data_IF_869384206453
#
_entry.id   IF_869384206453
#
_cell.length_a   1.000
_cell.length_b   1.000
_cell.length_c   1.000
_cell.angle_alpha   90.00
_cell.angle_beta   90.00
_cell.angle_gamma   90.00
#
_symmetry.space_group_name_H-M   'P 1'
#
loop_
_entity.id
_entity.type
_entity.pdbx_description
1 polymer ?
#
# COMPACT_ATOMS: atom_id res chain seq x y z
N UNK A 1 -8.52 -9.28 -1.19
CA UNK A 1 -8.98 -8.28 0.48
C UNK A 1 -9.73 -8.95 1.44
N UNK A 2 -11.05 -8.97 0.48
CA UNK A 2 -11.85 -9.36 1.83
C UNK A 2 -12.18 -11.34 2.14
N UNK A 3 -11.82 -11.96 1.55
CA UNK A 3 -11.52 -13.04 1.48
C UNK A 3 -9.98 -13.66 2.92
N UNK A 4 -9.21 -12.20 3.26
CA UNK A 4 -8.32 -12.22 3.91
C UNK A 4 -9.16 -11.38 5.17
N UNK A 5 -9.55 -10.57 5.06
CA UNK A 5 -10.57 -10.01 5.88
C UNK A 5 -12.09 -9.76 5.58
N UNK A 6 -12.47 -10.79 6.27
CA UNK A 6 -13.90 -10.87 6.04
C UNK A 6 -14.87 -9.95 6.78
N UNK A 7 -14.30 -9.17 7.55
CA UNK A 7 -15.00 -8.26 8.07
C UNK A 7 -14.83 -6.73 7.41
N UNK A 8 -14.39 -7.13 6.39
CA UNK A 8 -14.58 -5.68 5.49
C UNK A 8 -15.82 -6.26 4.42
N UNK A 9 -16.06 -6.95 4.22
CA UNK A 9 -17.05 -7.68 3.35
C UNK A 9 -18.20 -6.30 3.18
N UNK A 10 -18.57 -6.03 2.07
CA UNK A 10 -19.35 -5.24 2.04
C UNK A 10 -18.97 -3.24 1.96
N UNK A 11 -17.45 -3.81 2.68
CA UNK A 11 -17.12 -1.93 3.34
C UNK A 11 -16.13 -1.66 1.56
N UNK A 12 -15.87 -2.32 0.67
CA UNK A 12 -14.19 -2.19 0.30
C UNK A 12 -14.89 -2.29 -1.16
N UNK A 13 -15.17 -1.21 -2.23
CA UNK A 13 -15.19 -1.31 -3.10
C UNK A 13 -14.14 -0.70 -4.42
N UNK A 14 -13.77 -1.11 -5.67
CA UNK A 14 -12.90 -0.75 -6.37
C UNK A 14 -12.92 -0.65 -8.16
N UNK A 15 -12.41 0.39 -8.36
CA UNK A 15 -12.16 -0.05 -10.08
C UNK A 15 -10.52 0.15 -10.69
N UNK A 16 -9.90 -0.05 -12.03
CA UNK A 16 -8.92 0.49 -12.35
C UNK A 16 -9.02 0.84 -13.42
N UNK A 17 -8.11 1.94 -13.32
CA UNK A 17 -8.01 2.61 -15.32
C UNK A 17 -6.63 1.97 -15.12
N UNK A 18 -6.49 1.93 -16.93
CA UNK A 18 -5.36 1.66 -17.60
C UNK A 18 -4.11 2.69 -18.69
N UNK A 19 -3.39 2.59 -18.05
CA UNK A 19 -2.81 3.74 -18.69
C UNK A 19 -1.53 3.67 -19.58
N UNK A 20 -1.10 4.12 -20.13
CA UNK A 20 0.22 3.76 -21.09
C UNK A 20 2.01 3.84 -20.58
N UNK A 21 1.76 2.83 -19.92
CA UNK A 21 3.12 2.74 -18.97
C UNK A 21 3.10 0.97 -18.58
N UNK A 22 4.37 0.67 -18.66
CA UNK A 22 4.74 -0.66 -18.40
C UNK A 22 4.28 -1.59 -17.01
N UNK A 23 5.46 -0.33 -16.05
CA UNK A 23 5.41 -0.50 -15.08
C UNK A 23 5.99 0.99 -13.94
N UNK A 24 5.50 1.43 -13.06
CA UNK A 24 4.69 0.40 -11.65
C UNK A 24 2.85 1.63 -11.72
N UNK A 25 2.34 0.68 -10.96
CA UNK A 25 1.09 1.00 -10.66
C UNK A 25 0.92 1.65 -9.13
N UNK A 26 -0.10 2.22 -9.08
CA UNK A 26 -0.67 2.95 -7.68
C UNK A 26 -1.55 2.42 -7.40
N UNK A 27 -1.91 2.25 -6.52
CA UNK A 27 -3.52 2.06 -5.68
C UNK A 27 -3.64 3.49 -4.82
N UNK A 28 -4.72 4.13 -4.86
CA UNK A 28 -5.49 5.29 -4.71
C UNK A 28 -6.79 4.77 -3.63
N UNK A 29 -6.42 4.74 -2.16
CA UNK A 29 -7.25 4.18 -1.30
C UNK A 29 -8.04 5.36 -0.19
N UNK A 30 -9.55 5.29 -0.33
CA UNK A 30 -10.14 6.38 0.71
C UNK A 30 -10.36 5.65 1.64
N UNK A 31 -10.85 6.24 3.10
CA UNK A 31 -11.24 5.60 3.56
C UNK A 31 -11.89 6.53 4.97
N UNK A 32 -13.22 5.93 5.00
CA UNK A 32 -13.91 6.64 5.78
C UNK A 32 -13.89 5.76 7.65
N UNK A 33 -12.94 6.85 8.40
CA UNK A 33 -12.28 6.13 9.32
C UNK A 33 -13.06 6.58 10.96
N UNK A 34 -13.30 5.37 12.15
CA UNK A 34 -13.83 5.51 13.16
C UNK A 34 -13.71 6.46 14.27
N UNK A 35 -12.10 7.20 13.83
CA UNK A 35 -12.23 8.34 15.44
C UNK A 35 -11.25 9.69 14.43
N UNK A 36 -11.19 10.61 14.74
CA UNK A 36 -10.90 11.97 14.13
C UNK A 36 -9.25 11.60 14.10
N UNK A 37 -8.27 11.57 13.60
CA UNK A 37 -7.21 11.52 12.43
C UNK A 37 -6.71 12.77 11.46
N UNK A 38 -5.65 13.14 11.81
CA UNK A 38 -4.46 13.98 10.71
C UNK A 38 -3.75 12.89 9.84
N UNK A 39 -3.10 13.50 8.74
CA UNK A 39 -2.12 12.98 8.19
C UNK A 39 -0.68 13.03 8.44
N UNK A 40 -0.71 13.35 9.26
CA UNK A 40 0.68 13.17 10.27
C UNK A 40 0.87 12.30 11.60
N UNK A 41 -0.59 11.98 11.72
CA UNK A 41 -1.18 10.64 12.87
C UNK A 41 -0.98 9.87 11.47
N UNK A 42 -1.62 9.60 10.65
CA UNK A 42 -1.39 8.16 9.54
C UNK A 42 -0.34 7.86 9.39
N UNK A 43 0.56 9.39 8.74
CA UNK A 43 1.99 8.70 8.42
C UNK A 43 2.77 7.96 9.33
N UNK A 44 2.57 8.73 10.59
CA UNK A 44 3.65 8.05 11.44
C UNK A 44 2.84 6.87 11.79
N UNK A 45 1.85 6.11 12.16
CA UNK A 45 1.31 4.58 12.26
C UNK A 45 1.90 3.78 10.54
N UNK A 46 1.54 4.24 9.62
CA UNK A 46 2.19 3.80 8.37
C UNK A 46 3.91 3.62 8.06
N UNK A 47 4.51 4.35 8.73
CA UNK A 47 6.27 4.85 8.87
C UNK A 47 6.57 3.62 10.36
N UNK A 48 6.17 3.78 11.35
CA UNK A 48 5.99 2.42 12.58
C UNK A 48 5.69 0.94 11.75
N UNK A 49 4.90 0.54 10.95
CA UNK A 49 4.40 -0.32 10.90
C UNK A 49 5.27 -0.94 9.48
N UNK A 50 5.69 -0.25 8.65
CA UNK A 50 7.34 -0.54 7.81
C UNK A 50 8.43 -0.63 8.16
N UNK A 51 8.92 -0.29 9.18
CA UNK A 51 10.08 0.08 9.67
C UNK A 51 9.81 -1.33 11.11
N UNK A 52 8.78 -1.68 11.33
CA UNK A 52 8.71 -2.59 12.49
C UNK A 52 7.99 -3.95 11.53
N UNK A 53 6.84 -4.25 11.63
CA UNK A 53 6.07 -5.74 11.85
C UNK A 53 5.98 -5.99 10.43
N UNK A 54 5.90 -5.06 9.22
CA UNK A 54 5.76 -5.23 7.69
C UNK A 54 7.28 -4.75 7.11
N UNK A 55 7.95 -4.51 7.79
CA UNK A 55 9.59 -4.78 7.27
C UNK A 55 10.04 -5.67 6.49
N UNK A 56 10.24 -5.24 5.22
CA UNK A 56 10.53 -5.22 3.50
C UNK A 56 9.16 -6.21 2.85
N UNK A 57 7.86 -5.65 3.24
CA UNK A 57 6.25 -6.03 2.59
C UNK A 57 6.14 -4.05 2.25
N UNK A 58 6.32 -3.73 3.39
CA UNK A 58 5.40 -1.98 3.54
C UNK A 58 7.01 -1.31 3.20
N UNK A 59 6.64 -0.74 2.31
CA UNK A 59 7.55 0.34 2.66
C UNK A 59 6.96 2.18 2.54
N UNK A 60 7.26 2.99 3.30
CA UNK A 60 7.18 4.42 3.70
C UNK A 60 8.37 5.04 2.77
N UNK A 61 7.39 6.38 1.91
CA UNK A 61 8.76 7.33 1.14
C UNK A 61 7.85 9.04 1.52
N UNK A 62 9.27 9.73 1.65
CA UNK A 62 8.96 11.04 1.84
C UNK A 62 9.44 11.74 0.94
N UNK A 63 10.10 11.54 -0.05
CA UNK A 63 10.69 12.01 -1.32
C UNK A 63 9.95 11.91 -2.27
N UNK A 64 9.70 13.22 -3.61
CA UNK A 64 8.60 13.23 -4.27
C UNK A 64 8.81 12.32 -5.41
N UNK A 65 8.62 11.04 -5.23
CA UNK A 65 9.19 10.03 -6.56
C UNK A 65 7.78 9.61 -7.36
N UNK A 66 8.28 9.28 -8.51
CA UNK A 66 7.16 8.67 -9.43
C UNK A 66 7.41 7.49 -9.80
N UNK A 67 6.50 6.50 -10.86
CA UNK A 67 6.11 4.76 -10.93
C UNK A 67 7.75 5.08 -11.49
N UNK A 68 8.61 4.98 -12.04
CA UNK A 68 9.56 4.86 -12.68
C UNK A 68 10.62 4.46 -11.69
N UNK A 69 10.99 5.20 -10.25
CA UNK A 69 11.66 4.84 -9.21
C UNK A 69 11.52 3.76 -8.33
N UNK A 70 10.03 3.15 -8.31
CA UNK A 70 9.55 2.04 -7.76
C UNK A 70 9.87 0.36 -8.70
N UNK A 71 10.13 0.77 -9.99
CA UNK A 71 10.87 0.00 -10.87
C UNK A 71 11.66 -1.34 -10.20
N UNK A 72 11.22 -2.49 -10.25
CA UNK A 72 12.30 -3.66 -9.18
C UNK A 72 12.28 -3.77 -7.89
N UNK A 73 11.06 -2.88 -6.94
CA UNK A 73 11.10 -3.17 -6.12
C UNK A 73 10.33 -4.37 -5.64
N UNK A 74 10.95 -5.33 -4.83
CA UNK A 74 10.57 -6.53 -4.06
C UNK A 74 9.59 -5.93 -3.27
N UNK A 75 9.52 -5.09 -2.40
CA UNK A 75 8.06 -4.85 -1.96
C UNK A 75 7.35 -4.95 -2.30
N UNK A 76 5.91 -5.57 -1.33
CA UNK A 76 4.54 -5.51 -1.65
C UNK A 76 4.05 -4.16 -1.96
N UNK A 77 4.28 -3.25 -1.09
CA UNK A 77 3.47 -1.37 -1.49
C UNK A 77 4.56 -0.65 -0.77
N UNK A 78 4.76 0.85 -0.89
CA UNK A 78 5.39 1.54 -0.52
C UNK A 78 4.56 2.84 -0.51
N UNK A 79 4.02 3.21 0.83
CA UNK A 79 2.78 4.84 0.76
C UNK A 79 3.77 5.63 0.44
N UNK A 80 2.96 6.77 -0.18
CA UNK A 80 3.35 8.18 -0.71
C UNK A 80 3.07 9.31 0.68
N UNK A 81 4.30 8.97 0.91
CA UNK A 81 3.96 10.16 2.64
C UNK A 81 3.29 11.40 2.24
N UNK A 82 3.64 11.94 0.74
CA UNK A 82 3.12 13.12 0.75
C UNK A 82 1.90 13.49 0.26
N UNK A 83 1.12 12.02 -0.14
CA UNK A 83 0.24 12.43 -0.93
C UNK A 83 -0.95 11.93 -0.03
N UNK A 84 -0.78 11.60 1.60
CA UNK A 84 -1.51 11.38 2.43
C UNK A 84 -2.38 12.47 2.63
N UNK A 85 -3.80 12.59 2.80
CA UNK A 85 -4.98 13.33 3.03
C UNK A 85 -5.87 13.29 3.81
N UNK A 86 -6.39 14.41 4.55
CA UNK A 86 -7.70 14.26 5.84
C UNK A 86 -8.62 15.42 5.00
N UNK A 87 -9.23 14.92 4.68
CA UNK A 87 -10.69 15.73 4.52
C UNK A 87 -11.78 15.94 5.77
N UNK A 88 -12.47 16.60 6.11
CA UNK A 88 -12.84 17.34 7.46
C UNK A 88 -11.98 16.77 8.80
N UNK A 89 -12.43 15.58 9.68
CA UNK A 89 -11.65 14.80 10.48
C UNK A 89 -11.55 12.99 9.97
N UNK A 90 -12.23 12.87 9.03
CA UNK A 90 -12.49 10.84 9.11
C UNK A 90 -11.98 10.39 7.62
N UNK A 91 -12.23 11.65 6.78
CA UNK A 91 -12.05 10.83 5.60
C UNK A 91 -10.63 11.27 5.19
N UNK A 92 -9.84 9.94 5.11
CA UNK A 92 -8.46 9.90 4.74
C UNK A 92 -7.96 9.38 3.11
N UNK A 93 -7.08 9.82 3.01
CA UNK A 93 -7.13 9.37 1.55
C UNK A 93 -5.43 8.70 1.58
N UNK A 94 -4.83 7.87 0.82
CA UNK A 94 -3.47 7.40 0.51
C UNK A 94 -3.15 7.00 -0.27
N UNK A 95 -1.78 6.98 -0.88
CA UNK A 95 -1.44 6.49 -2.57
C UNK A 95 -0.56 5.42 -1.64
N UNK A 96 -0.76 4.31 -2.86
CA UNK A 96 0.56 3.39 -2.29
C UNK A 96 0.79 2.52 -3.56
N UNK A 97 2.21 2.66 -3.74
CA UNK A 97 2.90 2.67 -4.99
C UNK A 97 3.30 1.01 -4.45
N UNK A 98 3.40 0.24 -6.38
CA UNK A 98 3.60 -1.07 -6.55
C UNK A 98 4.10 -1.10 -7.31
N UNK A 99 5.65 -2.13 -7.55
CA UNK A 99 5.91 -2.78 -8.81
C UNK A 99 4.99 -4.13 -9.25
N UNK A 100 3.93 -4.07 -9.74
CA UNK A 100 2.92 -5.43 -10.09
C UNK A 100 3.49 -6.01 -10.36
N UNK A 101 5.22 -6.20 -11.46
CA UNK A 101 5.84 -7.58 -11.66
C UNK A 101 6.75 -8.03 -10.33
N UNK A 102 7.50 -7.45 -9.92
CA UNK A 102 8.49 -7.59 -8.87
C UNK A 102 8.34 -7.61 -7.96
N UNK A 103 7.46 -7.10 -6.81
CA UNK A 103 6.79 -7.22 -5.54
C UNK A 103 5.50 -8.59 -5.79
N UNK A 104 5.16 -8.66 -6.76
CA UNK A 104 4.24 -9.57 -6.68
C UNK A 104 4.73 -11.09 -6.87
N UNK A 105 5.74 -11.19 -7.88
CA UNK A 105 6.59 -12.27 -8.12
C UNK A 105 7.11 -12.82 -6.74
N UNK A 106 7.89 -11.88 -5.71
CA UNK A 106 8.70 -11.50 -4.97
C UNK A 106 7.78 -12.16 -3.38
N UNK A 107 6.53 -11.89 -3.30
CA UNK A 107 5.62 -12.40 -2.44
C UNK A 107 5.18 -13.89 -2.85
N UNK A 108 5.13 -14.10 -4.19
CA UNK A 108 5.13 -15.32 -4.86
C UNK A 108 5.99 -16.53 -4.61
N UNK A 109 7.51 -16.17 -4.76
CA UNK A 109 8.66 -16.86 -4.59
C UNK A 109 8.47 -17.28 -2.64
N UNK A 110 8.54 -16.34 -2.00
CA UNK A 110 8.51 -16.29 -0.59
C UNK A 110 7.23 -17.13 -0.23
N UNK A 111 6.15 -16.78 -0.55
CA UNK A 111 5.19 -18.04 -0.61
C UNK A 111 5.15 -19.70 -0.25
N UNK A 112 6.15 -20.20 -1.61
CA UNK A 112 6.37 -21.02 -2.27
C UNK A 112 7.14 -21.63 -1.33
N UNK A 113 8.38 -20.52 -0.57
CA UNK A 113 9.44 -21.15 0.47
C UNK A 113 8.59 -21.45 1.47
N UNK A 114 7.86 -20.68 2.05
CA UNK A 114 6.81 -21.05 3.12
C UNK A 114 6.10 -22.57 3.28
N UNK A 115 5.54 -22.65 2.22
CA UNK A 115 4.70 -23.88 2.12
C UNK A 115 5.33 -25.14 1.76
N UNK A 116 6.69 -24.71 1.11
CA UNK A 116 7.83 -25.95 0.90
C UNK A 116 8.08 -26.23 1.94
N UNK A 117 8.43 -25.34 2.86
CA UNK A 117 9.58 -25.56 4.24
C UNK A 117 8.69 -26.40 5.29
N UNK A 118 7.22 -26.07 5.27
CA UNK A 118 5.71 -26.80 6.46
C UNK A 118 5.82 -28.06 5.92
#
# INVERSE_FOLDING_TARGET
>A
IVEIFPDLKGKINDHAVRVPLANASLTDIIFDVKRDTTAEEVNALLKEASEGELKGILGFEERPLVSIDYKGDQRSTIVDAQSTMVVGSRMVKIYAWYDNEMGYATRTAELVRNVGLA
#
